data_IF_190488007391
#
_entry.id   IF_190488007391
#
_cell.length_a   1.000
_cell.length_b   1.000
_cell.length_c   1.000
_cell.angle_alpha   90.00
_cell.angle_beta   90.00
_cell.angle_gamma   90.00
#
_symmetry.space_group_name_H-M   'P 1'
#
loop_
_entity.id
_entity.type
_entity.pdbx_description
1 polymer ?
#
# COMPACT_ATOMS: atom_id res chain seq x y z
N UNK A 1 -10.55 -9.20 11.64
CA UNK A 1 -10.83 -8.49 10.81
C UNK A 1 -12.41 -8.78 10.25
N UNK A 2 -13.36 -7.94 10.10
CA UNK A 2 -14.24 -7.54 9.42
C UNK A 2 -14.17 -7.85 7.67
N UNK A 3 -15.29 -7.96 6.86
CA UNK A 3 -14.77 -7.27 5.30
C UNK A 3 -14.27 -5.94 4.97
N UNK A 4 -14.94 -4.88 6.19
CA UNK A 4 -14.55 -3.91 5.80
C UNK A 4 -13.02 -3.17 6.21
N UNK A 5 -12.80 -4.34 7.03
CA UNK A 5 -11.41 -3.93 7.87
C UNK A 5 -9.89 -3.67 6.50
N UNK A 6 -9.00 -3.01 7.01
CA UNK A 6 -8.03 -3.10 5.78
C UNK A 6 -6.60 -3.13 6.34
N UNK A 7 -6.33 -4.47 6.02
CA UNK A 7 -5.04 -4.86 6.66
C UNK A 7 -4.26 -4.17 5.43
N UNK A 8 -2.73 -4.12 6.34
CA UNK A 8 -1.81 -3.48 5.46
C UNK A 8 -0.98 -4.24 3.98
N UNK A 9 -1.12 -5.84 3.81
CA UNK A 9 -0.48 -6.31 2.33
C UNK A 9 -1.73 -6.31 1.12
N UNK A 10 -2.99 -6.30 1.57
CA UNK A 10 -3.55 -5.85 -0.06
C UNK A 10 -3.24 -4.60 -0.19
N UNK A 11 -2.94 -3.86 0.20
CA UNK A 11 -2.93 -2.20 -0.04
C UNK A 11 -1.67 -2.27 -0.80
N UNK A 12 -0.58 -2.77 -0.49
CA UNK A 12 0.76 -3.08 -0.81
C UNK A 12 0.80 -3.63 -2.35
N UNK A 13 0.06 -5.14 -2.04
CA UNK A 13 -0.08 -5.77 -3.55
C UNK A 13 -1.05 -4.68 -4.65
N UNK A 14 -2.15 -3.68 -4.48
CA UNK A 14 -2.71 -3.35 -4.64
C UNK A 14 -2.10 -2.35 -5.65
N UNK A 15 -1.10 -1.62 -4.91
CA UNK A 15 -0.33 -0.42 -5.51
C UNK A 15 0.76 -0.91 -6.53
N UNK A 16 1.57 -2.12 -6.71
CA UNK A 16 1.79 -2.83 -7.50
C UNK A 16 1.06 -3.15 -8.92
N UNK A 17 0.36 -3.82 -8.21
CA UNK A 17 -1.09 -4.49 -9.55
C UNK A 17 -1.39 -3.03 -10.51
N UNK A 18 -1.47 -1.92 -9.92
CA UNK A 18 -2.19 -0.83 -10.77
C UNK A 18 -1.07 0.17 -11.19
N UNK A 19 0.09 -0.03 -10.80
CA UNK A 19 1.31 0.50 -11.56
C UNK A 19 1.47 -0.54 -12.94
N UNK A 20 1.29 -1.81 -12.58
CA UNK A 20 1.65 -2.53 -13.95
C UNK A 20 0.23 -2.91 -14.50
N UNK A 21 -0.92 -2.87 -14.18
CA UNK A 21 -2.06 -2.38 -15.18
C UNK A 21 -1.94 -0.87 -15.94
N UNK A 22 -1.30 0.02 -15.25
CA UNK A 22 -1.46 0.95 -16.02
C UNK A 22 -0.42 0.60 -16.87
N UNK A 23 1.17 0.30 -16.85
CA UNK A 23 2.09 -0.21 -17.56
C UNK A 23 1.57 -1.19 -18.80
N UNK A 24 1.26 -2.00 -18.81
CA UNK A 24 0.17 -2.76 -19.76
C UNK A 24 -0.58 -2.30 -20.60
N UNK A 25 -1.28 -1.64 -20.32
CA UNK A 25 -2.80 -0.94 -20.75
C UNK A 25 -2.56 0.32 -21.00
N UNK A 26 -2.14 1.00 -19.86
CA UNK A 26 -2.27 2.49 -20.91
C UNK A 26 -3.48 3.26 -20.11
N UNK A 27 -4.33 2.52 -19.29
CA UNK A 27 -5.66 2.79 -19.33
C UNK A 27 -5.35 3.91 -17.71
N UNK A 28 -5.73 5.34 -17.81
CA UNK A 28 -5.44 6.09 -16.58
C UNK A 28 -5.86 5.65 -15.25
N UNK A 29 -7.45 5.20 -14.98
CA UNK A 29 -7.93 5.03 -13.86
C UNK A 29 -6.96 4.17 -12.84
N UNK A 30 -6.22 2.82 -13.54
CA UNK A 30 -4.87 2.38 -12.97
C UNK A 30 -3.96 3.46 -11.94
N UNK A 31 -3.34 4.62 -12.61
CA UNK A 31 -2.74 5.00 -12.36
C UNK A 31 -3.39 6.16 -10.76
N UNK A 32 -4.77 6.61 -11.24
CA UNK A 32 -5.43 7.09 -9.63
C UNK A 32 -5.59 5.98 -9.15
N UNK A 33 -6.39 4.61 -9.60
CA UNK A 33 -6.38 4.08 -8.33
C UNK A 33 -4.88 3.68 -7.40
N UNK A 34 -3.92 3.59 -8.12
CA UNK A 34 -2.93 3.79 -7.48
C UNK A 34 -2.17 5.13 -6.47
N UNK A 35 -2.87 5.80 -6.68
CA UNK A 35 -2.59 7.74 -6.20
C UNK A 35 -3.86 7.02 -4.64
N UNK A 36 -4.55 6.99 -5.27
CA UNK A 36 -6.13 7.14 -4.06
C UNK A 36 -5.35 5.95 -3.00
N UNK A 37 -4.81 4.71 -2.80
CA UNK A 37 -4.19 3.91 -2.41
C UNK A 37 -3.14 3.85 -1.58
N UNK A 38 -1.98 4.61 -2.55
CA UNK A 38 -0.84 5.44 -1.75
C UNK A 38 -1.70 6.63 -1.20
N UNK A 39 -2.49 7.69 -1.50
CA UNK A 39 -3.04 8.40 -0.50
C UNK A 39 -3.43 7.48 1.06
N UNK A 40 -4.25 6.88 0.98
CA UNK A 40 -4.72 6.10 2.22
C UNK A 40 -3.45 5.51 2.79
N UNK A 41 -2.52 4.72 2.39
CA UNK A 41 -1.60 3.73 3.01
C UNK A 41 -0.92 5.19 3.81
N UNK A 42 -0.38 6.02 2.81
CA UNK A 42 0.37 7.36 3.66
C UNK A 42 -0.48 7.89 4.97
N UNK A 43 -1.90 8.28 4.61
CA UNK A 43 -2.54 8.72 5.81
C UNK A 43 -2.86 7.92 7.10
N UNK A 44 -3.29 6.62 7.11
CA UNK A 44 -3.80 6.00 7.61
C UNK A 44 -3.15 4.53 8.24
N UNK A 45 -2.21 3.81 7.65
CA UNK A 45 -1.23 2.97 8.01
C UNK A 45 0.27 3.55 8.39
N UNK A 46 0.95 4.38 7.79
CA UNK A 46 1.87 4.55 7.83
C UNK A 46 2.08 5.31 9.97
N UNK A 47 3.44 5.03 10.28
CA UNK A 47 3.50 5.61 11.65
C UNK A 47 4.59 6.67 11.27
N UNK A 48 4.17 7.60 11.46
CA UNK A 48 4.97 8.97 11.52
C UNK A 48 6.44 8.74 13.04
N UNK A 49 7.18 9.34 12.45
CA UNK A 49 8.30 9.20 13.33
C UNK A 49 8.73 7.97 13.26
N UNK A 50 8.33 6.69 13.39
CA UNK A 50 8.65 5.53 13.65
C UNK A 50 8.90 5.21 11.96
N UNK A 51 8.11 5.05 11.52
CA UNK A 51 8.48 4.58 9.79
C UNK A 51 7.54 3.11 10.00
N UNK A 52 7.53 2.31 9.34
CA UNK A 52 6.75 1.19 8.98
C UNK A 52 5.41 1.30 8.85
N UNK A 53 4.23 0.27 8.35
CA UNK A 53 2.97 0.15 8.58
C UNK A 53 2.35 -0.46 9.40
N UNK A 54 1.48 0.15 10.22
CA UNK A 54 0.09 -0.79 11.24
C UNK A 54 -0.09 -2.18 10.62
N UNK A 55 -0.36 -3.08 11.25
CA UNK A 55 -1.06 -4.30 10.66
C UNK A 55 -2.45 -3.90 10.28
N UNK A 56 -3.28 -3.62 11.02
CA UNK A 56 -4.60 -3.30 10.44
C UNK A 56 -5.07 -2.17 10.98
N UNK A 57 -6.19 -1.56 9.84
CA UNK A 57 -7.51 -0.42 10.26
C UNK A 57 -8.33 -0.89 10.44
N UNK A 58 -9.48 -0.18 10.73
CA UNK A 58 -11.13 -0.03 10.83
C UNK A 58 -11.38 0.30 9.09
N UNK A 59 -12.48 0.25 8.96
CA UNK A 59 -13.29 1.14 7.60
C UNK A 59 -13.23 2.14 7.31
N UNK A 60 -12.96 3.22 8.79
CA UNK A 60 -12.72 4.76 9.11
C UNK A 60 -11.62 4.61 9.00
N UNK A 61 -10.47 4.12 8.71
CA UNK A 61 -8.96 4.28 8.88
C UNK A 61 -8.35 4.20 10.17
N UNK A 62 -9.02 4.01 11.29
CA UNK A 62 -8.62 4.09 12.64
C UNK A 62 -7.71 2.35 12.92
N UNK A 63 -6.52 2.96 13.74
CA UNK A 63 -6.18 1.33 14.10
C UNK A 63 -6.73 0.31 15.33
N UNK A 64 -6.90 -0.63 14.54
CA UNK A 64 -7.51 -1.82 15.47
C UNK A 64 -6.28 -2.84 15.74
N UNK A 65 -4.92 -2.99 15.21
CA UNK A 65 -3.72 -3.36 15.50
C UNK A 65 -2.87 -2.31 15.18
N UNK A 66 -2.25 -1.88 15.74
CA UNK A 66 -1.34 -0.83 16.29
C UNK A 66 0.30 -1.07 15.83
N UNK A 67 0.51 -2.40 15.92
CA UNK A 67 1.55 -2.90 15.93
C UNK A 67 2.38 -3.11 14.28
N UNK A 68 3.38 -2.72 14.11
CA UNK A 68 4.23 -2.92 13.30
C UNK A 68 5.15 -3.66 12.69
N UNK A 69 4.87 -4.98 13.75
CA UNK A 69 4.93 -6.44 13.87
C UNK A 69 4.11 -7.19 14.46
N UNK A 70 4.23 -8.50 13.63
CA UNK A 70 3.45 -9.69 14.23
C UNK A 70 3.95 -10.71 13.34
N UNK A 71 3.72 -11.84 14.00
CA UNK A 71 3.69 -13.49 13.28
C UNK A 71 3.46 -13.65 11.62
N UNK A 72 2.68 -12.71 11.42
CA UNK A 72 1.88 -12.63 9.86
C UNK A 72 2.50 -11.05 9.29
N UNK A 73 2.98 -10.37 10.08
CA UNK A 73 3.42 -9.01 9.51
C UNK A 73 4.90 -8.63 10.07
N UNK A 74 5.57 -8.31 8.89
CA UNK A 74 7.01 -8.39 8.95
C UNK A 74 7.15 -6.81 7.83
N UNK A 75 8.29 -6.92 6.88
CA UNK A 75 8.74 -5.37 6.25
C UNK A 75 8.56 -6.11 4.78
N UNK A 76 7.88 -7.51 4.56
CA UNK A 76 8.38 -7.82 2.98
C UNK A 76 7.46 -7.25 2.34
N UNK A 77 6.11 -7.05 2.52
CA UNK A 77 4.76 -6.89 1.38
C UNK A 77 5.29 -5.02 1.57
N UNK A 78 5.47 -4.22 2.86
CA UNK A 78 5.58 -2.60 2.71
C UNK A 78 7.14 -2.36 1.54
N UNK A 79 7.92 -3.31 1.97
CA UNK A 79 9.45 -2.98 1.85
C UNK A 79 9.48 -3.41 0.15
N UNK A 80 9.09 -4.50 0.00
CA UNK A 80 9.28 -4.84 -1.83
C UNK A 80 8.05 -4.04 -2.72
N UNK A 81 6.77 -3.45 -2.17
CA UNK A 81 5.54 -3.06 -2.85
C UNK A 81 6.32 -1.66 -3.37
N UNK A 82 6.85 -1.16 -2.48
CA UNK A 82 7.37 0.32 -2.30
C UNK A 82 8.48 0.45 -3.00
N UNK A 83 9.68 -0.62 -3.03
CA UNK A 83 10.71 -0.94 -4.34
C UNK A 83 10.39 -1.29 -5.35
N UNK A 84 9.15 -2.07 -6.07
CA UNK A 84 9.08 -2.02 -6.89
C UNK A 84 8.27 -1.06 -7.56
N UNK A 85 7.10 -0.32 -7.07
CA UNK A 85 6.63 0.83 -7.21
C UNK A 85 7.91 2.17 -7.84
N UNK A 86 8.40 2.27 -6.70
CA UNK A 86 9.69 3.42 -7.24
C UNK A 86 10.19 2.72 -9.07
N UNK A 87 10.70 1.33 -8.77
CA UNK A 87 11.36 1.11 -9.81
C UNK A 87 10.02 1.42 -11.32
N UNK A 88 9.16 1.05 -10.91
CA UNK A 88 7.62 1.12 -12.06
C UNK A 88 7.96 2.57 -12.78
N UNK A 89 7.75 3.03 -11.63
CA UNK A 89 7.86 4.62 -11.69
C UNK A 89 8.92 6.18 -12.43
N UNK A 90 9.89 4.88 -11.95
CA UNK A 90 10.78 5.33 -12.93
C UNK A 90 10.75 5.27 -14.51
N UNK A 91 10.15 4.02 -15.09
CA UNK A 91 10.20 3.93 -15.89
C UNK A 91 8.98 4.86 -17.02
N UNK A 92 8.17 5.25 -16.00
CA UNK A 92 7.61 6.27 -16.51
C UNK A 92 8.04 7.46 -17.16
N UNK A 93 8.62 7.94 -15.86
CA UNK A 93 9.82 9.32 -16.26
C UNK A 93 10.85 9.13 -17.08
N UNK A 94 11.52 7.88 -17.85
CA UNK A 94 12.33 7.77 -18.56
C UNK A 94 11.49 8.15 -20.00
#
# INVERSE_FOLDING_TARGET
PTLADKDFWPQAECMVAFLYGYRLFGIPQYLEAFANIWGFVRKHLIVAGVGEWRSLVNHAGEPIDACTGQPWKDGYHTGRSLTECVRLIKLFLA
#
